data_IF_995651293666
#
_entry.id   IF_995651293666
#
_cell.length_a   1.000
_cell.length_b   1.000
_cell.length_c   1.000
_cell.angle_alpha   90.00
_cell.angle_beta   90.00
_cell.angle_gamma   90.00
#
_symmetry.space_group_name_H-M   'P 1'
#
loop_
_entity.id
_entity.type
_entity.pdbx_description
1 polymer ?
#
# COMPACT_ATOMS: atom_id res chain seq x y z
N UNK A 1 0.13 7.79 -17.59
CA UNK A 1 0.05 6.26 -16.82
C UNK A 1 1.14 6.33 -15.82
N UNK A 2 0.43 6.43 -14.27
CA UNK A 2 1.46 6.45 -13.29
C UNK A 2 1.92 4.81 -13.06
N UNK A 3 3.03 4.41 -12.61
CA UNK A 3 3.80 3.26 -12.58
C UNK A 3 3.39 3.58 -11.06
N UNK A 4 3.18 2.68 -10.36
CA UNK A 4 2.83 1.89 -9.28
C UNK A 4 3.36 1.03 -8.29
N UNK A 5 4.14 0.81 -7.51
CA UNK A 5 4.01 -0.24 -6.81
C UNK A 5 3.60 -0.53 -5.82
N UNK A 6 3.43 -1.53 -5.27
CA UNK A 6 2.51 -2.14 -4.23
C UNK A 6 3.33 -3.18 -3.53
N UNK A 7 3.60 -2.73 -1.75
CA UNK A 7 3.65 -3.69 -0.89
C UNK A 7 2.51 -4.19 0.10
N UNK A 8 2.67 -5.20 -0.11
CA UNK A 8 2.08 -6.09 1.08
C UNK A 8 2.74 -6.59 2.40
N UNK A 9 1.46 -7.03 3.01
CA UNK A 9 2.15 -7.87 4.26
C UNK A 9 1.88 -9.25 4.43
N UNK A 10 3.04 -9.81 4.88
CA UNK A 10 3.80 -11.30 4.73
C UNK A 10 1.87 -12.66 5.24
N UNK A 11 1.58 -10.99 6.53
CA UNK A 11 0.41 -12.06 7.24
C UNK A 11 -0.79 -12.50 6.56
N UNK A 12 -1.08 -11.82 5.49
CA UNK A 12 -1.74 -11.81 4.27
C UNK A 12 -1.70 -12.51 3.48
N UNK A 13 -0.61 -12.71 3.36
CA UNK A 13 -0.16 -13.37 1.67
C UNK A 13 -0.27 -14.29 1.07
N UNK A 14 -1.19 -15.37 2.02
CA UNK A 14 -1.60 -16.59 1.67
C UNK A 14 -3.08 -16.77 1.03
N UNK A 15 -3.48 -15.42 1.69
CA UNK A 15 -5.07 -15.18 1.61
C UNK A 15 -5.81 -14.36 1.33
N UNK A 16 -4.96 -13.20 0.79
CA UNK A 16 -5.03 -12.34 -0.30
C UNK A 16 -4.03 -12.35 -1.45
N UNK A 17 -4.97 -12.23 -2.57
CA UNK A 17 -4.51 -12.18 -4.24
C UNK A 17 -4.43 -10.80 -4.86
N UNK A 18 -4.65 -9.96 -3.86
CA UNK A 18 -4.95 -8.27 -4.26
C UNK A 18 -5.84 -8.46 -5.13
N UNK A 19 -6.53 -8.94 -5.41
CA UNK A 19 -8.07 -9.10 -6.62
C UNK A 19 -8.40 -7.88 -6.57
N UNK A 20 -8.99 -7.14 -5.20
CA UNK A 20 -9.89 -5.55 -5.30
C UNK A 20 -8.71 -4.97 -5.16
N UNK A 21 -7.46 -4.64 -4.58
CA UNK A 21 -6.19 -3.48 -4.96
C UNK A 21 -6.00 -3.50 -6.81
N UNK A 22 -6.11 -4.31 -7.07
CA UNK A 22 -5.09 -4.84 -8.71
C UNK A 22 -6.85 -3.88 -9.27
N UNK A 23 -8.15 -4.02 -8.69
CA UNK A 23 -9.54 -3.85 -9.40
C UNK A 23 -9.61 -2.21 -9.50
N UNK A 24 -8.98 -1.91 -7.97
CA UNK A 24 -9.17 -0.22 -7.86
C UNK A 24 -8.11 0.47 -8.51
N UNK A 25 -7.15 0.10 -8.47
CA UNK A 25 -5.71 0.58 -9.40
C UNK A 25 -6.60 0.70 -10.70
N UNK A 26 -6.78 -0.32 -11.46
CA UNK A 26 -7.36 0.16 -12.67
C UNK A 26 -8.55 0.91 -12.97
N UNK A 27 -9.30 0.77 -11.82
CA UNK A 27 -10.42 1.90 -11.97
C UNK A 27 -9.87 2.87 -11.28
N UNK A 28 -8.69 3.22 -10.64
CA UNK A 28 -8.49 4.96 -10.37
C UNK A 28 -9.12 5.05 -9.39
N UNK A 29 -9.51 3.83 -8.38
CA UNK A 29 -10.66 4.44 -7.49
C UNK A 29 -10.18 3.73 -6.15
N UNK A 30 -10.46 4.58 -5.06
CA UNK A 30 -10.36 4.18 -3.66
C UNK A 30 -8.88 5.09 -3.34
N UNK A 31 -7.84 4.27 -3.20
CA UNK A 31 -6.22 4.40 -2.75
C UNK A 31 -5.78 4.94 -3.82
N UNK A 32 -6.43 4.50 -5.06
CA UNK A 32 -5.71 5.59 -5.75
C UNK A 32 -6.63 6.55 -6.56
N UNK A 33 -7.17 7.15 -6.34
CA UNK A 33 -8.08 8.03 -6.48
C UNK A 33 -7.72 9.17 -7.35
N UNK A 34 -6.47 9.72 -7.25
CA UNK A 34 -5.24 10.99 -7.00
C UNK A 34 -4.78 11.03 -8.73
N UNK A 35 -5.07 9.46 -9.24
CA UNK A 35 -4.38 9.53 -10.61
C UNK A 35 -5.06 9.21 -12.00
N UNK A 36 -4.42 10.16 -12.87
CA UNK A 36 -5.79 9.43 -14.10
C UNK A 36 -5.52 8.21 -14.72
N UNK A 37 -4.48 7.40 -14.46
CA UNK A 37 -4.36 6.14 -15.34
C UNK A 37 -3.46 5.65 -14.52
N UNK A 38 -3.48 4.24 -13.94
CA UNK A 38 -2.49 3.86 -12.90
C UNK A 38 -2.04 1.98 -13.49
N UNK A 39 -0.84 1.91 -13.53
CA UNK A 39 -0.68 0.67 -13.41
C UNK A 39 0.18 -0.18 -12.94
N UNK A 40 0.48 -1.46 -12.18
CA UNK A 40 1.23 -1.91 -11.20
C UNK A 40 2.87 -1.81 -11.90
N UNK A 41 3.63 -1.15 -10.87
CA UNK A 41 5.36 -0.96 -11.29
C UNK A 41 5.96 -2.62 -10.96
N UNK A 42 5.22 -3.46 -9.75
CA UNK A 42 5.76 -4.49 -9.49
C UNK A 42 4.87 -4.45 -8.09
N UNK A 43 4.78 -5.74 -7.05
CA UNK A 43 4.31 -6.37 -6.29
C UNK A 43 5.34 -6.93 -5.15
N UNK A 44 5.69 -6.35 -3.90
CA UNK A 44 6.46 -7.99 -2.94
C UNK A 44 5.77 -7.29 -2.02
N UNK A 45 6.27 -8.08 -1.13
CA UNK A 45 5.62 -9.13 0.36
C UNK A 45 6.82 -8.47 1.42
N UNK A 46 6.38 -7.32 2.45
CA UNK A 46 6.86 -6.73 3.17
C UNK A 46 7.30 -7.77 4.54
N UNK A 47 8.30 -8.07 4.88
CA UNK A 47 8.45 -9.09 6.34
C UNK A 47 8.51 -8.32 7.43
N UNK A 48 8.30 -9.04 8.34
CA UNK A 48 7.95 -7.85 9.64
C UNK A 48 9.67 -8.62 10.68
N UNK A 49 10.22 -7.51 11.24
CA UNK A 49 9.57 -6.23 11.77
C UNK A 49 9.97 -5.73 10.66
N UNK A 50 10.28 -5.73 8.86
CA UNK A 50 10.30 -4.40 8.15
C UNK A 50 11.33 -4.25 7.52
N UNK A 51 12.73 -4.76 7.53
CA UNK A 51 14.26 -4.23 7.61
C UNK A 51 14.10 -4.61 6.26
N UNK A 52 13.07 -5.20 5.37
CA UNK A 52 14.09 -5.10 4.31
C UNK A 52 13.08 -3.85 3.09
N UNK A 53 12.16 -3.25 3.77
CA UNK A 53 11.34 -2.12 2.93
C UNK A 53 12.15 -1.06 2.32
N UNK A 54 12.87 -0.90 2.47
CA UNK A 54 14.21 0.14 2.13
C UNK A 54 14.66 -0.44 0.98
N UNK A 55 14.95 -1.70 0.81
CA UNK A 55 15.35 -2.08 -0.45
C UNK A 55 14.53 -2.65 -1.28
N UNK A 56 13.29 -3.35 -1.23
CA UNK A 56 11.96 -3.60 -1.65
C UNK A 56 11.79 -2.06 -2.47
N UNK A 57 11.63 -0.77 -1.92
CA UNK A 57 11.82 0.14 -2.09
C UNK A 57 12.39 0.80 -3.84
N UNK A 58 14.01 0.83 -3.11
CA UNK A 58 14.63 0.97 -4.31
C UNK A 58 14.54 0.15 -5.35
N UNK A 59 14.22 -1.47 -5.85
CA UNK A 59 14.40 -1.96 -6.69
C UNK A 59 12.73 -1.32 -7.11
N UNK A 60 11.52 -1.19 -6.68
CA UNK A 60 10.49 -0.43 -7.36
C UNK A 60 10.65 0.62 -8.04
N UNK A 61 11.63 1.46 -7.43
CA UNK A 61 11.97 3.03 -8.36
C UNK A 61 12.82 2.67 -9.22
N UNK A 62 13.87 1.59 -9.01
CA UNK A 62 14.61 1.15 -10.52
C UNK A 62 13.94 0.35 -11.61
N UNK A 63 12.75 0.01 -11.56
CA UNK A 63 11.74 -0.42 -12.22
C UNK A 63 10.80 0.71 -12.83
N UNK A 64 11.12 1.71 -12.51
CA UNK A 64 10.42 2.72 -12.52
C UNK A 64 9.23 2.73 -12.16
N UNK A 65 8.65 2.61 -10.90
CA UNK A 65 7.75 3.05 -10.12
C UNK A 65 7.88 4.04 -9.76
N UNK A 66 6.58 5.11 -9.27
CA UNK A 66 6.15 6.72 -9.62
C UNK A 66 5.95 6.96 -8.34
N UNK A 67 5.47 5.85 -7.54
CA UNK A 67 4.89 5.78 -6.03
C UNK A 67 4.84 4.65 -5.78
N UNK A 68 4.72 4.31 -4.24
CA UNK A 68 4.19 3.51 -3.53
C UNK A 68 3.09 3.17 -2.62
N UNK A 69 2.12 2.45 -2.92
CA UNK A 69 0.98 2.23 -1.36
C UNK A 69 1.16 0.96 -0.81
N UNK A 70 1.00 0.84 0.44
CA UNK A 70 1.32 -0.02 1.23
C UNK A 70 -0.53 -0.50 1.17
N UNK A 71 -0.87 -2.02 1.49
CA UNK A 71 -2.37 -2.62 1.46
C UNK A 71 -2.95 -2.03 2.69
N UNK A 72 -4.47 -1.35 2.52
CA UNK A 72 -5.20 -1.08 3.15
C UNK A 72 -4.84 -1.93 5.00
N UNK A 73 -4.92 -3.49 4.54
CA UNK A 73 -5.24 -4.60 5.65
C UNK A 73 -4.02 -3.94 6.73
N UNK A 74 -2.87 -3.79 6.26
CA UNK A 74 -1.89 -3.24 6.76
C UNK A 74 -2.08 -2.07 7.91
N UNK A 75 -3.43 -1.58 8.37
CA UNK A 75 -3.15 -0.20 8.90
C UNK A 75 -4.95 -0.48 9.12
N UNK A 76 -6.07 -1.08 8.45
CA UNK A 76 -7.01 -1.08 8.88
C UNK A 76 -8.07 -3.29 8.92
N UNK A 77 -9.09 -3.17 9.13
CA UNK A 77 -9.44 -4.30 9.50
C UNK A 77 -11.18 -4.72 8.75
N UNK A 78 -11.29 -5.69 8.63
CA UNK A 78 -12.78 -6.16 8.48
C UNK A 78 -13.70 -6.47 9.14
N UNK A 79 -14.49 -5.46 9.93
CA UNK A 79 -15.70 -5.44 10.87
C UNK A 79 -17.18 -6.25 9.83
N UNK A 80 -17.78 -6.22 10.86
CA UNK A 80 -19.57 -6.66 10.77
C UNK A 80 -19.99 -5.07 9.49
N UNK A 81 -19.75 -3.89 10.25
CA UNK A 81 -20.00 -2.70 9.90
C UNK A 81 -19.04 -2.01 8.47
N UNK A 82 -18.31 -3.08 7.85
CA UNK A 82 -17.50 -2.39 6.26
C UNK A 82 -16.00 -2.65 7.31
N UNK A 83 -15.10 -2.05 6.74
CA UNK A 83 -13.77 -1.41 6.62
C UNK A 83 -13.48 -0.73 8.07
N UNK A 84 -12.65 -0.46 8.67
CA UNK A 84 -12.28 0.28 9.88
C UNK A 84 -11.06 0.24 10.34
N UNK A 85 -10.19 1.07 11.30
CA UNK A 85 -9.16 1.54 11.91
C UNK A 85 -9.14 1.04 13.10
N UNK A 86 -10.63 0.53 14.07
CA UNK A 86 -10.66 0.37 15.03
C UNK A 86 -9.61 -0.64 16.33
N UNK A 87 -9.41 -1.74 15.49
CA UNK A 87 -8.90 -2.96 15.82
C UNK A 87 -7.84 -2.79 14.82
N UNK A 88 -7.04 -1.80 14.20
CA UNK A 88 -5.92 -1.78 13.69
C UNK A 88 -5.90 -2.77 12.32
N UNK A 89 -4.70 -2.85 11.82
CA UNK A 89 -4.56 -3.92 11.04
C UNK A 89 -2.90 -4.78 10.90
N UNK A 90 -2.68 -5.32 10.05
CA UNK A 90 -1.60 -6.57 10.38
C UNK A 90 -0.12 -5.84 11.05
N UNK A 91 0.42 -4.98 10.87
CA UNK A 91 1.12 -3.94 11.05
C UNK A 91 0.86 -2.54 11.70
N UNK A 92 1.49 -2.86 13.28
CA UNK A 92 1.31 -1.54 14.24
C UNK A 92 1.98 -0.65 13.70
N UNK A 93 3.69 -0.71 13.23
CA UNK A 93 4.60 0.45 12.71
C UNK A 93 4.46 0.72 11.48
N UNK A 94 2.89 0.84 10.93
CA UNK A 94 2.67 0.88 9.48
C UNK A 94 2.89 2.59 8.93
N UNK A 95 2.88 3.55 9.86
CA UNK A 95 3.67 4.72 9.65
C UNK A 95 5.06 4.87 9.50
N UNK A 96 5.70 4.21 10.51
CA UNK A 96 7.18 3.80 10.11
C UNK A 96 7.39 3.41 9.30
N UNK A 97 6.99 2.57 8.53
CA UNK A 97 7.78 1.42 7.36
C UNK A 97 7.23 2.76 6.27
N UNK A 98 5.58 3.38 6.06
CA UNK A 98 5.70 3.86 4.72
C UNK A 98 7.00 5.30 4.83
N UNK A 99 7.13 6.14 5.93
CA UNK A 99 8.20 6.63 6.13
C UNK A 99 9.61 6.28 5.60
N UNK A 100 10.02 4.81 6.16
CA UNK A 100 11.36 4.50 5.69
C UNK A 100 10.92 4.11 4.30
N UNK A 101 10.18 3.64 3.38
CA UNK A 101 9.97 3.89 2.18
C UNK A 101 10.14 4.58 1.07
N UNK A 102 9.71 5.81 1.68
CA UNK A 102 9.61 7.38 1.57
C UNK A 102 10.99 7.27 0.99
N UNK A 103 11.62 7.24 2.04
CA UNK A 103 13.01 8.23 2.41
C UNK A 103 14.16 7.08 2.10
N UNK A 104 14.22 6.02 1.71
CA UNK A 104 14.94 5.45 1.20
C UNK A 104 14.73 5.39 -0.26
N UNK A 105 13.61 5.56 -1.04
CA UNK A 105 13.79 5.78 -2.84
C UNK A 105 13.27 6.88 -2.87
N UNK A 106 13.20 7.79 -2.44
CA UNK A 106 12.59 9.20 -2.87
C UNK A 106 11.63 9.42 -3.36
N UNK A 107 10.31 8.25 -2.99
CA UNK A 107 9.18 8.33 -3.90
C UNK A 107 7.95 7.90 -2.90
N UNK A 108 6.65 9.15 -3.09
CA UNK A 108 5.79 9.20 -2.23
C UNK A 108 5.14 7.92 -1.77
N UNK A 109 5.42 7.43 -0.51
CA UNK A 109 4.60 6.22 -0.32
C UNK A 109 3.15 5.96 0.30
N UNK A 110 2.00 5.45 -0.42
CA UNK A 110 -0.04 6.17 0.26
C UNK A 110 0.23 4.87 0.83
N UNK A 111 -0.47 5.02 2.11
CA UNK A 111 -1.56 4.08 2.55
C UNK A 111 -2.70 4.37 2.58
N UNK A 112 -3.04 3.10 1.60
CA UNK A 112 -4.34 2.56 0.91
C UNK A 112 -4.12 2.06 -0.38
N UNK A 113 -5.36 0.72 -0.50
CA UNK A 113 -5.07 0.46 -1.62
C UNK A 113 -6.50 0.05 -2.00
N UNK A 114 -7.43 -1.04 -1.83
CA UNK A 114 -8.61 -1.45 -1.88
C UNK A 114 -9.40 -1.36 -0.35
N UNK A 115 -10.74 -1.37 -0.41
CA UNK A 115 -11.54 -1.50 1.23
C UNK A 115 -11.06 -0.27 2.40
N UNK A 116 -10.21 1.14 1.80
CA UNK A 116 -10.61 1.72 2.43
C UNK A 116 -11.72 2.02 3.42
N UNK A 117 -11.62 2.38 4.76
CA UNK A 117 -11.98 2.79 5.91
C UNK A 117 -13.38 3.79 5.48
N UNK A 118 -14.53 3.72 5.49
CA UNK A 118 -15.93 4.86 5.51
C UNK A 118 -15.32 5.87 5.82
N UNK A 119 -14.79 7.11 4.96
CA UNK A 119 -14.33 8.74 5.40
C UNK A 119 -12.78 8.62 5.75
N UNK A 120 -12.17 7.41 5.04
CA UNK A 120 -10.69 7.81 5.22
C UNK A 120 -10.22 8.39 3.87
N UNK A 121 -9.22 9.43 4.08
CA UNK A 121 -8.39 9.68 3.15
C UNK A 121 -7.13 8.90 3.06
N UNK A 122 -6.66 8.47 2.33
CA UNK A 122 -5.29 8.36 2.10
C UNK A 122 -4.54 9.10 2.68
N UNK A 123 -3.42 8.89 3.52
CA UNK A 123 -2.29 9.37 4.29
C UNK A 123 -0.49 9.16 3.10
N UNK A 124 0.35 9.99 2.40
CA UNK A 124 0.89 10.46 2.11
C UNK A 124 1.92 10.50 2.35
N UNK A 125 3.21 9.70 2.74
CA UNK A 125 4.62 10.08 2.96
C UNK A 125 5.12 10.55 1.80
N UNK A 126 6.30 11.94 2.20
CA UNK A 126 7.15 12.62 1.20
C UNK A 126 8.72 12.46 1.54
#
# INVERSE_FOLDING_TARGET
MTKVGIIRCEKNETRCPLTNCFKTMIETTQGFAGYDACMPAGVFTCRCPGDNVADLAKILKSKGAQAIHLCTCTFASKTQDGWDKTNGGFCPDIEKIAANISQASGLPCTLGTAHLPKDYTPVTFE
#
